data_IF_255276902698
#
_entry.id   IF_255276902698
#
_cell.length_a   1.000
_cell.length_b   1.000
_cell.length_c   1.000
_cell.angle_alpha   90.00
_cell.angle_beta   90.00
_cell.angle_gamma   90.00
#
_symmetry.space_group_name_H-M   'P 1'
#
loop_
_entity.id
_entity.type
_entity.pdbx_description
1 polymer ?
#
# COMPACT_ATOMS: atom_id res chain seq x y z
N UNK A 1 -10.09 -11.72 -24.61
CA UNK A 1 -9.31 -10.67 -24.81
C UNK A 1 -9.86 -9.45 -23.75
N UNK A 2 -8.29 -9.18 -22.52
CA UNK A 2 -8.65 -8.18 -22.27
C UNK A 2 -9.30 -6.97 -22.75
N UNK A 3 -10.11 -6.48 -22.44
CA UNK A 3 -10.28 -5.07 -23.71
C UNK A 3 -9.11 -4.55 -23.49
N UNK A 4 -8.84 -4.01 -24.82
CA UNK A 4 -7.76 -3.12 -25.05
C UNK A 4 -7.82 -1.83 -24.88
N UNK A 5 -7.69 -0.99 -23.50
CA UNK A 5 -7.80 0.09 -22.84
C UNK A 5 -6.52 1.12 -23.81
N UNK A 6 -6.80 2.49 -24.41
CA UNK A 6 -5.44 3.04 -25.01
C UNK A 6 -4.47 3.25 -23.88
N UNK A 7 -2.86 3.20 -24.51
CA UNK A 7 -1.87 2.64 -23.12
C UNK A 7 -2.00 4.58 -22.65
N UNK A 8 -2.32 5.49 -22.93
CA UNK A 8 -2.04 6.68 -21.99
C UNK A 8 -3.45 6.50 -21.21
N UNK A 9 -4.17 5.87 -21.77
CA UNK A 9 -5.68 5.25 -20.69
C UNK A 9 -5.17 4.69 -19.05
N UNK A 10 -4.83 3.51 -19.94
CA UNK A 10 -3.76 2.85 -19.00
C UNK A 10 -3.20 3.20 -17.82
N UNK A 11 -2.28 3.99 -18.44
CA UNK A 11 -0.96 4.88 -17.33
C UNK A 11 -1.86 5.91 -16.45
N UNK A 12 -2.45 6.69 -16.70
CA UNK A 12 -3.63 7.31 -16.14
C UNK A 12 -4.13 6.79 -15.22
N UNK A 13 -4.84 5.85 -15.10
CA UNK A 13 -5.51 4.51 -14.11
C UNK A 13 -4.45 3.99 -13.59
N UNK A 14 -3.25 3.57 -13.94
CA UNK A 14 -2.21 3.38 -13.08
C UNK A 14 -1.52 4.12 -12.12
N UNK A 15 -1.51 5.16 -12.58
CA UNK A 15 -1.03 6.62 -11.49
C UNK A 15 -2.62 6.63 -10.75
N UNK A 16 -2.87 6.29 -10.60
CA UNK A 16 -4.12 6.76 -10.20
C UNK A 16 -4.58 5.68 -8.55
N UNK A 17 -4.23 4.57 -8.72
CA UNK A 17 -4.00 3.39 -8.27
C UNK A 17 -2.05 3.91 -7.37
N UNK A 18 -1.57 4.34 -7.80
CA UNK A 18 0.03 4.46 -7.11
C UNK A 18 -0.89 5.99 -6.23
N UNK A 19 -1.39 6.85 -6.56
CA UNK A 19 -2.16 7.42 -5.44
C UNK A 19 -2.71 6.78 -4.19
N UNK A 20 -3.41 6.00 -4.20
CA UNK A 20 -4.14 5.45 -3.69
C UNK A 20 -3.55 4.23 -2.84
N UNK A 21 -2.24 3.67 -3.54
CA UNK A 21 -0.99 3.37 -2.88
C UNK A 21 -0.28 3.88 -1.68
N UNK A 22 0.22 5.18 -2.45
CA UNK A 22 0.76 6.02 -1.19
C UNK A 22 0.01 6.61 -0.23
N UNK A 23 -1.42 6.72 -0.58
CA UNK A 23 -2.02 7.14 0.81
C UNK A 23 -2.25 6.09 2.12
N UNK A 24 -2.52 5.04 1.06
CA UNK A 24 -2.72 3.38 1.84
C UNK A 24 -1.25 3.40 2.75
N UNK A 25 0.17 3.62 2.16
CA UNK A 25 1.53 3.37 2.25
C UNK A 25 1.70 4.14 3.34
N UNK A 26 0.94 5.61 3.20
CA UNK A 26 1.34 6.71 4.40
C UNK A 26 0.75 6.55 5.50
N UNK A 27 -0.73 6.01 5.66
CA UNK A 27 -1.68 4.99 6.90
C UNK A 27 -1.00 4.03 7.17
N UNK A 28 -0.71 3.41 6.67
CA UNK A 28 0.12 1.97 7.09
C UNK A 28 1.44 2.06 8.44
N UNK A 29 2.38 3.11 7.52
CA UNK A 29 3.57 3.78 8.22
C UNK A 29 3.05 5.00 9.47
N UNK A 30 2.02 4.95 9.63
CA UNK A 30 1.69 6.32 10.74
C UNK A 30 0.79 5.11 11.96
N UNK A 31 0.59 3.78 11.61
CA UNK A 31 0.26 2.74 12.72
C UNK A 31 1.76 2.78 13.51
N UNK A 32 2.53 2.54 13.17
CA UNK A 32 3.78 2.15 14.13
C UNK A 32 3.93 3.34 15.30
N UNK A 33 3.46 4.86 14.81
CA UNK A 33 3.45 5.68 15.93
C UNK A 33 2.67 5.65 16.76
N UNK A 34 1.36 4.91 16.43
CA UNK A 34 0.06 4.53 17.34
C UNK A 34 0.84 2.90 18.28
N UNK A 35 1.12 2.42 17.48
CA UNK A 35 1.37 0.93 18.30
C UNK A 35 2.65 1.74 19.35
N UNK A 36 3.97 2.73 19.47
CA UNK A 36 4.22 2.93 20.52
C UNK A 36 3.54 3.89 21.60
N UNK A 37 3.10 4.61 21.14
CA UNK A 37 1.76 5.65 21.66
C UNK A 37 1.02 4.38 22.91
N UNK A 38 0.11 3.71 22.37
CA UNK A 38 -0.22 2.18 22.82
C UNK A 38 0.41 1.76 23.83
N UNK A 39 1.68 1.33 23.02
CA UNK A 39 2.63 0.63 24.26
C UNK A 39 3.01 1.29 25.62
N UNK A 40 3.27 2.17 25.43
CA UNK A 40 3.62 3.40 26.76
C UNK A 40 2.58 4.12 27.12
N UNK A 41 1.04 3.94 26.67
CA UNK A 41 0.00 4.19 27.52
C UNK A 41 -0.37 3.22 28.31
N UNK A 42 -0.57 1.78 28.04
CA UNK A 42 -0.76 0.75 29.14
C UNK A 42 0.37 0.53 30.04
N UNK A 43 1.75 1.06 30.16
CA UNK A 43 2.76 1.30 31.26
C UNK A 43 2.58 2.32 31.99
N UNK A 44 1.40 3.28 31.91
CA UNK A 44 1.47 4.73 32.09
C UNK A 44 0.64 5.05 32.92
N UNK A 45 -0.45 4.15 32.80
CA UNK A 45 -2.08 4.29 32.61
C UNK A 45 -2.42 3.07 33.53
N UNK A 46 -3.48 3.03 34.16
CA UNK A 46 -5.10 1.85 34.67
C UNK A 46 -5.76 2.73 33.92
N UNK A 47 -6.38 1.25 33.14
CA UNK A 47 -7.56 2.10 31.75
C UNK A 47 -8.86 1.70 32.25
N UNK A 48 -9.89 2.99 32.20
CA UNK A 48 -10.90 2.58 32.30
C UNK A 48 -11.93 1.99 31.21
N UNK A 49 -11.66 1.78 30.57
CA UNK A 49 -11.79 0.78 29.07
C UNK A 49 -10.75 0.43 27.87
N UNK A 50 -11.42 -0.63 27.15
CA UNK A 50 -10.64 -1.02 25.81
C UNK A 50 -10.45 0.47 25.01
N UNK A 51 -11.37 1.57 25.02
CA UNK A 51 -10.85 3.10 24.19
C UNK A 51 -10.67 3.93 24.91
N UNK A 52 -9.38 3.36 25.25
CA UNK A 52 -8.55 5.21 25.73
C UNK A 52 -7.78 5.69 24.05
N UNK A 53 -7.46 7.28 24.12
CA UNK A 53 -7.33 7.94 23.47
C UNK A 53 -6.43 7.29 22.14
N UNK A 54 -5.33 6.49 22.97
CA UNK A 54 -4.27 5.92 21.73
C UNK A 54 -4.97 4.65 21.32
N UNK A 55 -6.02 3.71 21.71
CA UNK A 55 -7.05 2.84 20.96
C UNK A 55 -7.91 3.23 20.11
N UNK A 56 -8.66 4.92 20.29
CA UNK A 56 -9.17 5.50 19.08
C UNK A 56 -7.97 5.76 18.00
N UNK A 57 -7.32 6.14 18.05
CA UNK A 57 -6.52 6.17 17.05
C UNK A 57 -6.01 4.87 15.99
N UNK A 58 -5.18 4.35 17.08
CA UNK A 58 -5.18 2.82 16.43
C UNK A 58 -6.14 2.10 15.37
N UNK A 59 -7.42 2.16 16.19
CA UNK A 59 -8.47 1.64 15.58
C UNK A 59 -9.49 1.95 14.56
N UNK A 60 -9.21 3.29 14.21
CA UNK A 60 -9.49 4.43 13.22
C UNK A 60 -8.58 3.89 12.34
N UNK A 61 -6.92 3.02 12.26
CA UNK A 61 -6.14 2.93 11.09
C UNK A 61 -6.65 1.78 10.77
N UNK A 62 -6.95 0.87 11.73
CA UNK A 62 -7.43 -0.57 11.48
C UNK A 62 -8.98 -0.68 10.69
N UNK A 63 -9.29 0.55 10.94
CA UNK A 63 -10.68 0.59 9.89
C UNK A 63 -10.57 1.42 8.90
N UNK A 64 -9.60 1.96 8.92
CA UNK A 64 -9.32 2.91 6.99
C UNK A 64 -8.22 2.12 6.51
N UNK A 65 -7.82 1.21 6.83
CA UNK A 65 -6.90 0.10 5.82
C UNK A 65 -7.26 -0.41 5.00
N UNK A 66 -8.63 -1.23 5.59
CA UNK A 66 -8.97 -2.61 4.62
C UNK A 66 -10.16 -1.62 3.96
N UNK A 67 -10.40 -0.69 3.96
CA UNK A 67 -11.60 0.08 3.22
C UNK A 67 -10.88 0.79 2.65
N UNK A 68 -9.74 1.79 2.44
CA UNK A 68 -8.70 2.09 1.88
C UNK A 68 -8.57 1.22 0.92
N UNK A 69 -7.69 0.41 1.14
CA UNK A 69 -7.12 -1.18 -0.22
C UNK A 69 -8.79 -1.24 -0.63
N UNK A 70 -9.91 -1.63 -0.05
CA UNK A 70 -11.33 -2.22 -0.84
C UNK A 70 -11.30 -1.27 -1.45
N UNK A 71 -11.26 -0.22 -1.45
CA UNK A 71 -11.48 1.10 -2.69
C UNK A 71 -10.24 0.96 -3.51
N UNK A 72 -9.08 0.82 -3.66
CA UNK A 72 -8.43 0.27 -4.51
C UNK A 72 -8.95 -0.66 -5.59
N UNK A 73 -9.23 -1.75 -4.96
CA UNK A 73 -10.08 -2.76 -5.61
C UNK A 73 -11.40 -2.59 -5.86
N UNK A 74 -11.84 -1.72 -6.11
CA UNK A 74 -13.18 -1.18 -7.05
C UNK A 74 -12.43 -0.42 -7.88
N UNK A 75 -11.02 0.33 -7.67
CA UNK A 75 -10.78 1.34 -8.82
C UNK A 75 -9.70 0.36 -10.15
N UNK A 76 -9.30 -1.07 -9.23
CA UNK A 76 -8.97 -1.80 -10.24
C UNK A 76 -9.51 -2.48 -10.92
N UNK A 77 -10.93 -2.36 -11.13
CA UNK A 77 -11.62 -3.09 -12.09
C UNK A 77 -11.89 -2.01 -13.19
N UNK A 78 -11.11 -0.85 -13.23
CA UNK A 78 -11.34 -0.24 -14.64
C UNK A 78 -9.63 -0.25 -15.02
N UNK A 79 -8.81 -1.27 -14.66
CA UNK A 79 -7.49 -1.48 -15.06
C UNK A 79 -7.63 -3.12 -15.47
N UNK A 80 -8.02 -3.66 -16.46
CA UNK A 80 -8.37 -5.34 -16.83
C UNK A 80 -6.85 -6.09 -16.74
N UNK A 81 -5.40 -5.18 -17.35
CA UNK A 81 -5.05 -6.45 -16.75
C UNK A 81 -4.28 -6.52 -15.87
N UNK A 82 -4.56 -6.23 -14.61
CA UNK A 82 -4.04 -5.82 -13.33
C UNK A 82 -5.07 -7.07 -12.53
N UNK A 83 -5.90 -7.51 -13.20
CA UNK A 83 -7.04 -8.61 -12.73
C UNK A 83 -6.03 -10.10 -12.95
N UNK A 84 -6.97 -10.95 -11.41
CA UNK A 84 -6.53 -12.22 -11.82
C UNK A 84 -7.34 -13.20 -12.64
N UNK A 85 -7.05 -14.46 -12.90
CA UNK A 85 -7.30 -15.37 -13.36
C UNK A 85 -9.06 -15.17 -12.97
N UNK A 86 -9.56 -15.34 -14.57
CA UNK A 86 -11.36 -15.53 -14.70
C UNK A 86 -11.85 -13.98 -14.06
N UNK A 87 -11.37 -12.81 -14.56
CA UNK A 87 -11.59 -11.79 -14.23
C UNK A 87 -11.97 -11.31 -12.22
N UNK A 88 -10.89 -11.81 -11.83
CA UNK A 88 -11.43 -11.86 -10.27
C UNK A 88 -10.41 -11.04 -9.67
N UNK A 89 -10.29 -10.32 -8.66
CA UNK A 89 -9.41 -9.84 -8.25
C UNK A 89 -8.13 -10.31 -7.93
N UNK A 90 -6.90 -9.02 -8.54
CA UNK A 90 -5.83 -9.58 -7.66
C UNK A 90 -5.41 -10.05 -6.25
N UNK A 91 -4.78 -11.14 -6.91
CA UNK A 91 -4.36 -12.18 -5.11
C UNK A 91 -3.51 -11.28 -4.39
N UNK A 92 -2.31 -10.51 -4.43
CA UNK A 92 -2.26 -9.75 -3.34
C UNK A 92 -2.86 -8.35 -3.11
N UNK A 93 -3.81 -8.40 -3.74
CA UNK A 93 -4.90 -7.02 -3.37
C UNK A 93 -5.67 -8.01 -2.20
N UNK A 94 -6.23 -8.73 -2.60
CA UNK A 94 -7.26 -10.07 -1.68
C UNK A 94 -6.46 -9.74 -0.17
N UNK A 95 -5.18 -10.63 -0.52
CA UNK A 95 -4.41 -10.94 0.78
C UNK A 95 -4.04 -9.31 1.45
N UNK A 96 -4.10 -8.07 1.07
CA UNK A 96 -3.86 -6.76 1.57
C UNK A 96 -5.01 -6.95 2.68
N UNK A 97 -6.45 -6.69 2.50
CA UNK A 97 -7.57 -6.36 2.01
C UNK A 97 -8.08 -7.81 3.55
N UNK A 98 -7.63 -8.94 3.27
CA UNK A 98 -7.98 -9.94 4.21
C UNK A 98 -6.55 -9.90 5.16
N UNK A 99 -5.84 -9.28 4.82
CA UNK A 99 -4.52 -9.00 6.30
C UNK A 99 -5.15 -8.07 6.98
N UNK A 100 -5.38 -6.95 6.51
CA UNK A 100 -6.18 -6.14 7.83
C UNK A 100 -7.35 -6.26 8.25
N UNK A 101 -8.31 -6.32 7.78
CA UNK A 101 -9.64 -6.96 8.27
C UNK A 101 -9.16 -8.45 9.22
N UNK A 102 -8.39 -9.33 9.06
CA UNK A 102 -8.10 -10.14 10.51
C UNK A 102 -7.37 -9.65 11.11
N UNK A 103 -5.95 -8.39 11.22
CA UNK A 103 -5.55 -7.65 12.21
C UNK A 103 -6.96 -7.24 12.90
N UNK A 104 -7.54 -6.14 12.39
CA UNK A 104 -8.37 -5.49 12.99
C UNK A 104 -9.31 -5.98 14.17
N UNK A 105 -10.04 -7.54 13.31
CA UNK A 105 -10.71 -8.53 14.79
C UNK A 105 -9.67 -8.93 15.37
N UNK A 106 -8.64 -9.21 15.31
CA UNK A 106 -7.35 -9.58 16.26
C UNK A 106 -7.15 -8.45 17.51
N UNK A 107 -7.01 -7.39 16.47
CA UNK A 107 -6.83 -6.34 17.82
C UNK A 107 -7.50 -5.95 18.74
N UNK A 108 -8.81 -5.90 18.04
CA UNK A 108 -9.98 -5.75 19.11
C UNK A 108 -10.43 -6.63 20.14
N UNK A 109 -10.05 -8.26 19.51
CA UNK A 109 -10.14 -8.69 20.94
C UNK A 109 -9.11 -9.01 21.73
N UNK A 110 -7.68 -8.46 21.50
CA UNK A 110 -6.49 -8.39 22.25
C UNK A 110 -6.97 -7.34 23.02
N UNK A 111 -7.42 -6.07 22.69
CA UNK A 111 -7.40 -4.91 23.66
C UNK A 111 -8.73 -5.57 24.76
N UNK A 112 -9.75 -5.38 24.53
CA UNK A 112 -11.21 -6.14 25.22
C UNK A 112 -10.71 -6.72 26.05
N UNK A 113 -9.74 -8.06 26.01
CA UNK A 113 -9.16 -9.07 26.45
C UNK A 113 -7.81 -8.67 27.54
N UNK A 114 -6.86 -7.57 27.51
CA UNK A 114 -6.46 -6.94 28.22
C UNK A 114 -6.80 -5.45 29.32
N UNK A 115 -8.39 -5.48 28.77
CA UNK A 115 -8.98 -4.97 29.91
C UNK A 115 -10.06 -6.07 31.00
N UNK A 116 -10.47 -7.25 30.56
CA UNK A 116 -11.09 -7.37 31.19
C UNK A 116 -9.91 -9.14 31.96
N UNK A 117 -8.57 -9.14 31.65
CA UNK A 117 -7.39 -10.21 32.58
C UNK A 117 -6.54 -9.48 32.73
N UNK A 118 -5.75 -9.82 33.98
CA UNK A 118 -4.61 -9.50 33.80
C UNK A 118 -3.29 -9.55 32.93
N UNK A 119 -2.90 -8.57 32.78
CA UNK A 119 -1.78 -9.02 31.39
C UNK A 119 -0.81 -9.80 31.85
N UNK A 120 -0.34 -10.78 32.70
CA UNK A 120 0.52 -12.09 32.89
C UNK A 120 0.34 -13.25 32.22
N UNK A 121 -0.91 -13.61 32.32
CA UNK A 121 -1.66 -14.59 31.26
C UNK A 121 -1.35 -14.39 29.52
N UNK A 122 -1.71 -13.50 29.17
CA UNK A 122 -1.90 -13.13 27.71
C UNK A 122 -0.59 -12.37 27.02
N UNK A 123 0.65 -12.62 27.77
CA UNK A 123 1.49 -12.08 26.63
C UNK A 123 1.90 -13.04 25.74
N UNK A 124 1.58 -14.13 25.09
CA UNK A 124 2.18 -15.12 24.00
C UNK A 124 0.81 -15.92 22.83
N UNK A 125 0.11 -15.98 23.28
CA UNK A 125 -1.08 -16.32 22.08
C UNK A 125 -0.97 -15.12 21.35
N UNK A 126 -2.61 -14.29 21.51
CA UNK A 126 -3.30 -13.12 20.82
C UNK A 126 -2.46 -12.15 20.33
N UNK A 127 -1.25 -11.73 20.76
CA UNK A 127 -0.36 -10.59 20.35
C UNK A 127 0.29 -11.42 18.89
N UNK A 128 0.45 -12.59 18.56
CA UNK A 128 1.11 -12.99 17.52
C UNK A 128 -0.28 -13.40 16.16
N UNK A 129 -1.34 -13.34 16.46
CA UNK A 129 -2.38 -13.61 15.48
C UNK A 129 -2.01 -11.94 14.86
N UNK A 130 -2.56 -10.83 15.35
CA UNK A 130 -2.21 -9.34 15.06
C UNK A 130 -1.26 -9.07 13.98
N UNK A 131 -0.01 -9.50 14.34
CA UNK A 131 1.20 -9.62 13.60
C UNK A 131 1.34 -10.65 12.46
N UNK A 132 0.56 -11.81 12.88
CA UNK A 132 0.78 -12.44 11.43
C UNK A 132 -0.55 -11.94 10.22
N UNK A 133 -1.87 -11.28 11.33
CA UNK A 133 -2.61 -10.42 10.18
C UNK A 133 -2.07 -9.37 9.35
N UNK A 134 -1.10 -8.66 10.05
CA UNK A 134 0.05 -7.27 9.46
C UNK A 134 0.83 -8.08 8.09
N UNK A 135 1.87 -9.05 8.73
CA UNK A 135 2.27 -9.60 7.62
C UNK A 135 1.92 -9.89 6.48
N UNK A 136 0.79 -10.92 6.42
CA UNK A 136 -0.46 -11.41 5.63
C UNK A 136 -0.60 -9.84 4.75
N UNK A 137 -1.03 -8.72 5.58
CA UNK A 137 -1.25 -7.21 4.91
C UNK A 137 -0.25 -6.81 3.63
N UNK A 138 1.34 -6.66 4.46
CA UNK A 138 2.05 -5.79 3.48
C UNK A 138 2.68 -6.98 2.87
N UNK A 139 2.56 -8.49 2.82
CA UNK A 139 3.18 -9.56 1.43
C UNK A 139 2.12 -8.91 0.56
N UNK A 140 0.72 -8.88 0.60
CA UNK A 140 -0.14 -8.77 -0.21
C UNK A 140 0.21 -6.97 -0.70
N UNK A 141 0.23 -6.74 -0.16
CA UNK A 141 0.50 -5.13 -0.70
C UNK A 141 1.70 -4.75 -1.61
N UNK A 142 2.61 -5.37 -0.91
CA UNK A 142 4.15 -5.30 -2.08
C UNK A 142 3.87 -6.37 -3.14
N UNK A 143 2.82 -7.68 -2.91
CA UNK A 143 2.74 -8.27 -4.30
C UNK A 143 1.70 -7.62 -4.95
N UNK A 144 0.76 -6.97 -4.80
CA UNK A 144 0.10 -5.82 -5.53
C UNK A 144 0.75 -4.54 -6.27
N UNK A 145 1.53 -3.73 -5.43
CA UNK A 145 2.98 -2.55 -6.06
C UNK A 145 3.67 -2.92 -6.70
N UNK A 146 4.21 -3.90 -6.67
CA UNK A 146 5.22 -4.73 -7.75
C UNK A 146 4.54 -4.73 -9.45
N UNK A 147 3.36 -5.28 -9.49
CA UNK A 147 2.80 -6.10 -10.29
C UNK A 147 2.27 -4.23 -10.88
N UNK A 148 1.89 -3.52 -10.06
CA UNK A 148 1.18 -2.07 -10.59
C UNK A 148 2.38 -1.81 -11.16
N UNK A 149 3.86 -1.57 -10.82
CA UNK A 149 4.98 -0.39 -11.13
C UNK A 149 5.62 -1.45 -12.19
N UNK A 150 5.60 -2.69 -12.51
CA UNK A 150 6.05 -3.80 -13.39
C UNK A 150 5.11 -3.40 -14.70
N UNK A 151 4.21 -2.82 -14.25
CA UNK A 151 3.22 -2.42 -15.73
C UNK A 151 3.11 -1.20 -15.89
N UNK A 152 3.79 -0.66 -14.94
CA UNK A 152 4.32 1.51 -15.08
C UNK A 152 5.36 0.90 -16.38
N UNK A 153 6.49 0.62 -16.23
CA UNK A 153 7.73 0.09 -16.87
C UNK A 153 7.48 -0.77 -18.31
N UNK A 154 6.38 -1.62 -18.09
CA UNK A 154 5.78 -2.20 -19.56
C UNK A 154 5.64 -1.52 -20.94
N UNK A 155 4.90 -0.63 -20.10
CA UNK A 155 4.16 0.53 -21.00
C UNK A 155 5.30 1.76 -21.10
N UNK A 156 6.47 1.87 -20.28
CA UNK A 156 7.63 2.66 -21.04
C UNK A 156 7.14 4.08 -20.20
N UNK A 157 6.00 4.45 -19.24
CA UNK A 157 5.77 5.35 -18.19
C UNK A 157 7.39 5.78 -17.55
N UNK A 158 8.54 4.60 -17.19
CA UNK A 158 9.49 4.92 -16.63
C UNK A 158 10.50 5.37 -17.33
N UNK A 159 10.25 4.83 -18.79
CA UNK A 159 11.27 5.38 -20.03
C UNK A 159 11.43 6.33 -20.40
N UNK A 160 12.45 7.39 -20.39
CA UNK A 160 12.25 9.13 -20.64
C UNK A 160 11.73 8.91 -22.17
N UNK A 161 10.50 9.72 -22.44
CA UNK A 161 9.57 9.83 -23.52
C UNK A 161 10.97 10.32 -24.66
N UNK A 162 11.43 9.20 -25.98
CA UNK A 162 12.22 9.93 -26.76
C UNK A 162 11.43 11.27 -26.80
N UNK A 163 12.13 11.82 -26.67
CA UNK A 163 11.88 13.17 -27.17
C UNK A 163 12.91 13.21 -28.73
N UNK A 164 12.75 13.31 -29.41
CA UNK A 164 13.47 13.18 -30.80
C UNK A 164 14.70 13.82 -30.97
N UNK A 165 14.27 15.38 -30.57
CA UNK A 165 15.26 16.23 -29.81
C UNK A 165 16.14 16.44 -28.95
N UNK A 166 15.61 15.09 -27.71
CA UNK A 166 17.06 14.72 -26.83
C UNK A 166 17.73 13.80 -27.42
N UNK A 167 16.99 12.81 -27.91
CA UNK A 167 17.96 11.80 -29.01
C UNK A 167 18.69 12.08 -29.68
N UNK A 168 18.06 13.38 -30.62
CA UNK A 168 19.18 13.73 -31.79
C UNK A 168 20.28 14.59 -30.62
N UNK A 169 20.23 15.39 -29.86
CA UNK A 169 21.13 16.08 -28.77
C UNK A 169 21.96 14.71 -28.50
N UNK A 170 21.56 13.64 -27.72
CA UNK A 170 22.25 12.88 -27.45
C UNK A 170 23.22 12.34 -28.17
N UNK A 171 22.87 11.99 -29.86
CA UNK A 171 23.39 11.42 -30.86
C UNK A 171 24.49 12.76 -30.70
N UNK A 172 24.50 14.15 -31.53
CA UNK A 172 25.11 15.18 -31.72
C UNK A 172 26.76 15.40 -30.63
N UNK A 173 25.69 15.04 -29.18
CA UNK A 173 27.14 15.04 -28.09
C UNK A 173 28.12 13.99 -28.39
N UNK A 174 27.48 12.49 -28.51
CA UNK A 174 28.62 11.36 -28.65
C UNK A 174 28.91 11.51 -30.01
N UNK A 175 28.40 12.04 -30.97
CA UNK A 175 29.81 12.11 -32.27
C UNK A 175 30.30 13.86 -31.92
N UNK A 176 30.56 14.12 -31.03
CA UNK A 176 31.01 15.67 -31.07
C UNK A 176 31.08 17.12 -31.72
N UNK A 177 29.33 16.70 -31.70
CA UNK A 177 28.91 17.80 -32.74
C UNK A 177 27.84 18.85 -32.38
N UNK A 178 27.68 18.44 -30.93
CA UNK A 178 26.68 19.32 -30.42
C UNK A 178 27.53 20.51 -30.23
N UNK A 179 28.55 21.02 -29.92
CA UNK A 179 29.46 22.25 -29.51
C UNK A 179 30.26 22.94 -30.70
N UNK A 180 30.19 22.46 -31.76
CA UNK A 180 31.01 22.28 -33.06
C UNK A 180 30.36 22.90 -34.26
N UNK A 181 29.69 23.71 -33.63
CA UNK A 181 28.91 24.76 -34.25
C UNK A 181 28.99 26.19 -33.33
N UNK A 182 30.55 26.23 -33.01
CA UNK A 182 31.01 27.34 -33.53
C UNK A 182 30.43 28.33 -34.08
N UNK A 183 29.77 29.47 -33.61
CA UNK A 183 29.72 30.55 -34.15
C UNK A 183 30.34 31.07 -35.23
N UNK A 184 29.83 31.99 -36.03
CA UNK A 184 30.40 32.05 -37.22
C UNK A 184 31.68 33.23 -37.05
#
# INVERSE_FOLDING_TARGET
MPALIPKEVEIQRLKKIWLIVIAMGSTAASVEVDNFVDGSLHQTSIRDSAFTPAHWWLYSHFVALPLGWGSAAIYDRKVPVLRGPNNSMNTGLKMTILGYLATMFTIGVNEMWHFWFVEEIFAVPNHWMFNMGVVVAFMGALAYVVRVYARLVELGAETPGENPYVAEMYKMALEGKLYSRSIP
#
